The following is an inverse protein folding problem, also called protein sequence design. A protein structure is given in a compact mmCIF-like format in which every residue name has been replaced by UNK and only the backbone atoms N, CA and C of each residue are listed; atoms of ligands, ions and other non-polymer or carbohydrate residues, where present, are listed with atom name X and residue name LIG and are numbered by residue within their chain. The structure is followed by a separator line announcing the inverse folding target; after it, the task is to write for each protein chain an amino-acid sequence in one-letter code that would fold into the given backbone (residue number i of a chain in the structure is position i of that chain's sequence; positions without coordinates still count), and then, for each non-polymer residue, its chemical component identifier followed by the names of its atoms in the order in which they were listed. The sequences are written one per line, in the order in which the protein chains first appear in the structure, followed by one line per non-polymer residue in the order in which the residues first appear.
data_IF_401323868637
#
_entry.id   IF_401323868637
#
_cell.length_a   1.000
_cell.length_b   1.000
_cell.length_c   1.000
_cell.angle_alpha   90.00
_cell.angle_beta   90.00
_cell.angle_gamma   90.00
#
_symmetry.space_group_name_H-M   'P 1'
#
loop_
_entity.id
_entity.type
_entity.pdbx_description
1 polymer ?
#
# COMPACT_ATOMS: atom_id res chain seq x y z
N UNK A 1 23.07 13.78 8.92
CA UNK A 1 22.99 11.65 8.75
C UNK A 1 21.79 11.38 8.60
N UNK A 2 21.46 10.42 7.56
CA UNK A 2 19.98 9.70 7.86
C UNK A 2 20.03 8.46 8.90
N UNK A 3 19.27 8.71 10.00
CA UNK A 3 19.59 7.61 11.11
C UNK A 3 18.41 6.27 10.50
N UNK A 4 17.44 6.59 9.41
CA UNK A 4 16.47 5.36 9.39
C UNK A 4 16.03 6.26 7.80
N UNK A 5 15.14 5.29 6.85
CA UNK A 5 14.46 5.58 6.10
C UNK A 5 12.80 5.40 6.38
N UNK A 6 12.10 6.39 6.12
CA UNK A 6 11.43 6.06 6.31
C UNK A 6 10.40 6.23 4.88
N UNK A 7 9.44 4.58 4.78
CA UNK A 7 8.51 4.85 3.35
C UNK A 7 7.38 5.26 4.18
N UNK A 8 6.53 5.68 3.46
CA UNK A 8 4.94 5.69 3.16
C UNK A 8 4.62 4.47 2.22
N UNK A 9 3.66 3.79 2.04
CA UNK A 9 3.15 3.21 1.04
C UNK A 9 1.95 3.78 0.59
N UNK A 10 1.43 3.12 -0.79
CA UNK A 10 0.42 3.93 -1.05
C UNK A 10 -0.18 2.92 -2.32
N UNK A 11 -1.50 2.51 -1.57
CA UNK A 11 -2.09 1.91 -2.62
C UNK A 11 -3.61 2.36 -3.00
N UNK A 12 -3.72 2.50 -4.23
CA UNK A 12 -5.25 2.81 -4.85
C UNK A 12 -5.75 1.92 -6.27
N UNK A 13 -6.99 1.99 -6.56
CA UNK A 13 -7.30 1.33 -7.40
C UNK A 13 -7.91 2.22 -8.34
N UNK A 14 -7.31 2.34 -9.99
CA UNK A 14 -7.69 3.35 -10.70
C UNK A 14 -8.07 2.63 -12.21
N UNK A 15 -9.43 3.42 -12.53
CA UNK A 15 -9.71 3.04 -13.60
C UNK A 15 -9.22 3.63 -15.04
N UNK A 16 -8.48 2.36 -15.91
CA UNK A 16 -7.32 2.87 -16.61
C UNK A 16 -8.78 3.52 -17.95
N UNK A 17 -9.43 3.21 -18.16
CA UNK A 17 -10.44 3.71 -19.45
C UNK A 17 -11.89 3.86 -18.83
N UNK A 18 -12.41 5.39 -19.31
CA UNK A 18 -13.92 5.33 -18.87
C UNK A 18 -14.89 4.29 -19.74
N UNK A 19 -14.25 3.49 -20.97
CA UNK A 19 -14.69 2.11 -21.81
C UNK A 19 -14.41 1.19 -21.61
N UNK A 20 -13.71 1.04 -21.15
CA UNK A 20 -12.84 -0.14 -20.55
C UNK A 20 -13.20 -1.05 -18.56
N UNK A 21 -13.25 -1.91 -18.74
CA UNK A 21 -13.30 -2.55 -17.18
C UNK A 21 -12.13 -2.44 -16.94
N UNK A 22 -11.05 -2.48 -17.42
CA UNK A 22 -9.53 -2.64 -17.04
C UNK A 22 -9.31 -1.76 -16.00
N UNK A 23 -8.35 -1.76 -14.84
CA UNK A 23 -8.17 -1.43 -13.70
C UNK A 23 -6.79 -1.77 -13.24
N UNK A 24 -6.37 -0.31 -12.38
CA UNK A 24 -4.76 -0.55 -12.28
C UNK A 24 -4.65 -0.51 -10.42
N UNK A 25 -4.00 -1.33 -10.29
CA UNK A 25 -4.01 -1.45 -8.58
C UNK A 25 -2.18 -1.49 -8.32
N UNK A 26 -1.81 -0.18 -8.20
CA UNK A 26 -0.37 0.13 -7.75
C UNK A 26 -0.26 -0.30 -6.20
N UNK A 27 1.09 -0.01 -6.00
CA UNK A 27 1.87 -0.02 -4.65
C UNK A 27 2.90 0.60 -4.56
N UNK A 28 2.91 1.68 -4.48
CA UNK A 28 3.51 3.03 -4.57
C UNK A 28 4.35 3.48 -3.19
N UNK A 29 5.49 3.48 -3.11
CA UNK A 29 6.64 4.12 -2.49
C UNK A 29 6.35 4.86 -2.17
N UNK A 30 6.89 6.09 -1.47
CA UNK A 30 7.25 7.38 -0.60
C UNK A 30 8.24 7.35 0.42
N UNK A 31 9.28 8.57 -0.24
CA UNK A 31 10.22 8.64 0.94
C UNK A 31 10.34 10.27 0.59
N UNK A 32 9.86 10.82 2.56
CA UNK A 32 9.90 11.83 2.65
C UNK A 32 11.21 12.65 2.37
N UNK A 33 12.24 12.20 3.12
CA UNK A 33 13.67 13.00 2.68
C UNK A 33 14.15 13.23 2.02
N UNK A 34 13.45 12.25 0.59
CA UNK A 34 14.14 12.09 -0.45
C UNK A 34 13.17 13.08 -1.30
N UNK A 35 11.50 13.27 -1.23
CA UNK A 35 10.83 13.65 -1.72
C UNK A 35 10.50 13.01 -3.25
N UNK A 36 10.48 11.78 -2.98
CA UNK A 36 10.82 11.27 -4.09
C UNK A 36 9.79 9.63 -4.41
N UNK A 37 8.58 9.64 -5.11
CA UNK A 37 7.58 8.84 -5.43
C UNK A 37 7.87 7.54 -6.25
N UNK A 38 7.62 6.08 -6.26
CA UNK A 38 8.25 5.21 -6.69
C UNK A 38 7.67 3.82 -7.14
N UNK A 39 7.14 2.98 -7.95
CA UNK A 39 6.73 1.99 -8.29
C UNK A 39 7.31 1.01 -7.15
N UNK A 40 6.18 0.38 -6.24
CA UNK A 40 6.99 -1.11 -5.55
C UNK A 40 6.23 -1.76 -6.81
N UNK A 41 4.99 -2.04 -6.99
CA UNK A 41 4.43 -2.87 -7.40
C UNK A 41 2.90 -2.33 -8.26
N UNK A 42 2.93 -3.39 -9.54
CA UNK A 42 1.56 -2.99 -10.13
C UNK A 42 0.46 -4.21 -10.60
N UNK A 43 -0.54 -4.12 -9.88
CA UNK A 43 -1.31 -5.29 -10.65
C UNK A 43 -1.84 -4.44 -12.10
N UNK A 44 -2.62 -5.37 -12.98
CA UNK A 44 -3.32 -4.80 -14.10
C UNK A 44 -4.41 -6.24 -14.38
N UNK A 45 -5.85 -5.72 -14.12
CA UNK A 45 -6.89 -6.43 -14.69
C UNK A 45 -7.71 -6.21 -15.05
N UNK A 46 -9.00 -7.19 -15.50
CA UNK A 46 -10.78 -6.38 -15.87
C UNK A 46 -11.26 -5.88 -14.69
N UNK A 47 -10.82 -6.99 -13.31
CA UNK A 47 -11.18 -6.33 -12.49
C UNK A 47 -10.48 -5.87 -11.17
N UNK A 48 -11.18 -5.75 -10.20
CA UNK A 48 -10.17 -5.50 -8.30
C UNK A 48 -9.87 -6.89 -8.13
N UNK A 49 -8.23 -6.80 -8.04
CA UNK A 49 -7.43 -8.08 -7.19
C UNK A 49 -8.45 -9.01 -6.53
N UNK A 50 -8.69 -10.50 -6.61
CA UNK A 50 -9.76 -10.72 -5.99
C UNK A 50 -9.65 -10.92 -4.45
N UNK A 51 -8.31 -11.66 -4.24
CA UNK A 51 -7.72 -11.46 -2.99
C UNK A 51 -6.52 -10.43 -2.45
N UNK A 52 -7.03 -9.81 -1.28
CA UNK A 52 -5.95 -8.44 -1.40
C UNK A 52 -4.33 -9.30 -0.23
N UNK A 53 -4.55 -10.35 0.32
CA UNK A 53 -3.58 -11.36 0.46
C UNK A 53 -2.12 -11.56 -0.56
N UNK A 54 -2.74 -12.01 -1.36
CA UNK A 54 -2.76 -12.62 -2.70
C UNK A 54 -1.74 -11.52 -3.66
N UNK A 55 -2.61 -10.54 -3.35
CA UNK A 55 -2.04 -9.11 -4.10
C UNK A 55 -1.00 -8.59 -3.36
N UNK A 56 -1.01 -8.48 -2.10
CA UNK A 56 0.17 -7.71 -1.13
C UNK A 56 1.39 -8.73 -0.67
N UNK A 57 0.87 -10.19 -1.37
CA UNK A 57 2.54 -11.21 -0.69
C UNK A 57 3.45 -10.78 -0.97
N UNK A 58 3.88 -10.51 -2.45
CA UNK A 58 5.16 -10.51 -2.47
C UNK A 58 5.74 -8.97 -1.82
N UNK A 59 4.56 -8.12 -1.95
CA UNK A 59 5.06 -6.68 -1.57
C UNK A 59 5.14 -7.38 -0.10
N UNK A 60 4.92 -7.58 1.17
CA UNK A 60 4.79 -7.54 2.52
C UNK A 60 6.11 -8.82 2.98
N UNK A 61 6.00 -9.65 1.81
CA UNK A 61 7.43 -10.29 2.13
C UNK A 61 8.90 -9.77 1.99
N UNK A 62 8.65 -8.76 0.97
CA UNK A 62 10.06 -8.02 0.74
C UNK A 62 10.16 -6.95 1.99
N UNK A 63 9.20 -6.27 1.97
CA UNK A 63 9.13 -5.11 3.31
C UNK A 63 9.03 -5.44 4.68
N UNK A 64 8.63 -6.96 5.26
CA UNK A 64 9.23 -7.40 6.13
C UNK A 64 11.21 -7.84 6.05
N UNK A 65 11.31 -8.32 5.39
CA UNK A 65 12.99 -8.34 5.04
C UNK A 65 13.86 -6.85 4.91
N UNK A 66 13.34 -6.15 4.20
CA UNK A 66 13.61 -4.55 4.57
C UNK A 66 13.72 -3.86 5.76
N UNK A 67 12.73 -4.37 6.59
CA UNK A 67 12.49 -3.51 8.19
C UNK A 67 13.21 -4.19 8.56
N UNK A 68 13.33 -5.54 9.05
CA UNK A 68 14.32 -6.17 9.66
C UNK A 68 15.70 -6.43 8.87
N UNK A 69 15.96 -5.92 7.96
CA UNK A 69 17.63 -6.27 7.74
C UNK A 69 18.35 -4.88 7.45
N UNK A 70 17.47 -3.85 7.17
CA UNK A 70 17.58 -2.11 6.83
C UNK A 70 18.43 -2.74 5.11
N UNK A 71 19.12 -1.13 4.76
CA UNK A 71 19.72 -1.05 3.42
C UNK A 71 20.77 -0.82 3.37
N UNK A 72 22.18 -1.16 3.10
CA UNK A 72 23.73 -1.03 2.49
C UNK A 72 23.33 0.25 1.64
N UNK A 73 24.02 1.48 2.12
CA UNK A 73 24.28 2.54 1.52
C UNK A 73 25.69 3.16 1.95
N UNK A 74 26.71 3.02 0.91
CA UNK A 74 27.97 3.59 1.67
C UNK A 74 28.57 3.10 2.66
N UNK A 75 28.57 1.76 2.83
CA UNK A 75 29.00 0.23 3.36
C UNK A 75 28.47 0.51 4.83
N UNK A 76 26.85 1.63 5.57
CA UNK A 76 26.48 1.47 6.24
C UNK A 76 25.07 1.07 6.22
N UNK A 77 25.19 0.14 7.36
CA UNK A 77 23.51 -0.55 7.05
C UNK A 77 22.50 1.03 7.82
N UNK A 78 21.57 0.99 6.96
CA UNK A 78 20.33 1.88 7.08
C UNK A 78 19.76 1.34 7.83
N UNK A 79 18.48 1.38 8.79
CA UNK A 79 17.52 1.07 8.81
C UNK A 79 16.14 1.45 8.47
N UNK A 80 15.57 0.29 7.63
CA UNK A 80 13.98 1.26 6.83
C UNK A 80 12.85 0.90 7.84
N UNK A 81 12.34 1.88 8.02
CA UNK A 81 10.95 1.62 8.19
C UNK A 81 9.05 1.88 7.62
N UNK A 82 8.40 1.04 7.63
CA UNK A 82 7.12 1.78 6.50
C UNK A 82 6.60 2.34 7.92
N UNK A 83 6.10 3.76 7.44
CA UNK A 83 5.72 4.91 8.53
C UNK A 83 4.23 4.90 8.41
N UNK A 84 3.89 4.78 7.13
CA UNK A 84 2.28 5.08 6.60
C UNK A 84 2.09 4.01 5.58
N UNK A 85 1.03 3.81 5.87
CA UNK A 85 -0.13 2.94 4.57
C UNK A 85 -1.50 4.13 4.23
N UNK A 86 -1.34 4.74 2.77
CA UNK A 86 -1.86 5.64 2.48
C UNK A 86 -3.07 4.96 1.56
N UNK A 87 -4.24 5.10 1.69
CA UNK A 87 -5.10 4.56 0.75
C UNK A 87 -6.43 5.24 1.05
N UNK A 88 -7.38 5.56 -0.05
CA UNK A 88 -8.37 5.68 -0.26
C UNK A 88 -9.69 5.10 0.47
N UNK A 89 -10.89 5.36 0.78
CA UNK A 89 -11.79 4.42 1.89
C UNK A 89 -12.01 3.24 1.08
N UNK A 90 -12.49 2.41 -0.39
CA UNK A 90 -12.36 1.83 -1.33
C UNK A 90 -11.19 0.82 -0.89
N UNK A 91 -10.32 1.64 -1.03
CA UNK A 91 -8.78 0.70 -1.04
C UNK A 91 -8.40 -0.29 -0.30
N UNK A 92 -8.64 0.86 1.39
CA UNK A 92 -8.47 0.48 2.58
C UNK A 92 -9.24 -0.59 3.00
N UNK A 93 -10.58 -0.38 2.27
CA UNK A 93 -11.50 -1.85 3.04
C UNK A 93 -11.42 -3.22 2.22
N UNK A 94 -10.77 -3.15 0.82
CA UNK A 94 -10.12 -4.34 0.65
C UNK A 94 -8.72 -5.00 1.00
N UNK A 95 -7.95 -4.10 1.55
CA UNK A 95 -7.08 -4.38 1.75
C UNK A 95 -6.61 -5.19 3.75
N UNK A 96 -7.57 -4.28 4.00
CA UNK A 96 -7.92 -4.92 5.71
C UNK A 96 -9.35 -5.77 5.91
N UNK A 97 -9.99 -6.09 4.32
CA UNK A 97 -11.08 -7.40 4.50
C UNK A 97 -12.04 -6.51 5.25
N UNK A 98 -12.10 -5.65 5.42
CA UNK A 98 -13.59 -5.08 5.72
C UNK A 98 -14.84 -4.46 5.16
N UNK A 99 -15.94 -3.97 5.64
CA UNK A 99 -17.12 -3.72 5.07
C UNK A 99 -16.71 -2.34 4.11
N UNK A 100 -17.20 -2.11 2.88
CA UNK A 100 -16.55 -0.65 2.53
C UNK A 100 -17.83 0.45 3.46
N UNK A 101 -17.04 1.59 3.53
CA UNK A 101 -17.67 2.64 3.57
C UNK A 101 -19.25 2.60 3.77
N UNK A 102 -20.01 2.43 2.81
CA UNK A 102 -21.51 2.41 2.96
C UNK A 102 -22.08 1.26 3.63
N UNK A 103 -21.36 0.23 3.90
CA UNK A 103 -21.92 -1.14 5.17
C UNK A 103 -22.25 -0.64 6.36
N UNK A 104 -23.41 -0.97 6.90
CA UNK A 104 -23.47 -1.38 8.22
C UNK A 104 -22.41 -1.54 9.73
N UNK A 105 -21.87 -0.45 10.41
CA UNK A 105 -20.80 -1.15 11.16
C UNK A 105 -19.49 -0.68 10.25
N UNK A 106 -19.67 0.10 9.16
CA UNK A 106 -18.73 0.35 8.00
C UNK A 106 -16.99 1.23 8.58
N UNK A 107 -17.48 1.44 9.73
CA UNK A 107 -16.45 2.51 10.66
C UNK A 107 -15.28 1.59 10.88
N UNK A 108 -14.03 1.79 10.60
CA UNK A 108 -13.15 1.41 11.12
C UNK A 108 -12.50 1.89 12.79
N UNK A 109 -12.56 2.90 13.28
CA UNK A 109 -12.59 3.53 14.67
C UNK A 109 -13.93 3.12 15.56
N UNK A 110 -14.96 3.43 15.06
CA UNK A 110 -16.05 2.66 15.94
C UNK A 110 -17.17 1.79 15.49
N UNK A 111 -18.14 1.36 16.72
CA UNK A 111 -18.71 0.40 16.44
C UNK A 111 -20.23 0.95 16.09
N UNK A 112 -20.48 2.02 15.62
CA UNK A 112 -21.61 2.53 15.34
C UNK A 112 -22.67 2.06 14.55
N UNK A 113 -23.59 2.03 14.24
CA UNK A 113 -24.90 1.41 12.90
C UNK A 113 -25.01 2.97 12.25
N UNK A 114 -24.60 2.77 11.21
CA UNK A 114 -24.70 3.92 10.12
C UNK A 114 -26.22 3.82 9.29
#
# INVERSE_FOLDING_TARGET
NITNIKISINIDGLPLSKSSQRQFWPILGFIADFKKVFVIGIYYGTEKPTDSNEFLQKFVNEAKLLCKEGIIINNKNIPCIIDSIICDAPAKAFILKIKGHNGYFSCTKCITEG
#
